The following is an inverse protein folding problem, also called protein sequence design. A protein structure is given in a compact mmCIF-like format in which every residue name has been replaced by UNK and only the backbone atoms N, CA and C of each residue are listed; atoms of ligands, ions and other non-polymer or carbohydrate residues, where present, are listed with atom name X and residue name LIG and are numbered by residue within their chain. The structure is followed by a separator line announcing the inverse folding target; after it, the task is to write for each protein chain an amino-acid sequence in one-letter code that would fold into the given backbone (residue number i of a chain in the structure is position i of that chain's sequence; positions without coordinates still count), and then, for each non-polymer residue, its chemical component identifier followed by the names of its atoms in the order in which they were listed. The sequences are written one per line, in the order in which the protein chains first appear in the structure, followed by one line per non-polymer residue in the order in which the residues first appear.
data_IF_223456507931
#
_entry.id   IF_223456507931
#
_cell.length_a   1.000
_cell.length_b   1.000
_cell.length_c   1.000
_cell.angle_alpha   90.00
_cell.angle_beta   90.00
_cell.angle_gamma   90.00
#
_symmetry.space_group_name_H-M   'P 1'
#
loop_
_entity.id
_entity.type
_entity.pdbx_description
1 polymer ?
#
# COMPACT_ATOMS: atom_id res chain seq x y z
N UNK A 1 -1.15 22.76 -3.03
CA UNK A 1 -1.66 21.17 -4.06
C UNK A 1 -0.25 20.71 -3.81
N UNK A 2 0.46 20.11 -2.34
CA UNK A 2 1.33 19.36 -2.10
C UNK A 2 1.41 17.55 -1.06
N UNK A 3 0.63 17.26 -1.33
CA UNK A 3 0.15 15.89 -0.61
C UNK A 3 1.15 14.93 -0.71
N UNK A 4 2.51 15.06 -1.46
CA UNK A 4 3.56 14.26 -2.65
C UNK A 4 5.15 14.63 -1.58
N UNK A 5 4.99 15.68 -1.76
CA UNK A 5 6.28 15.99 -0.54
C UNK A 5 6.45 15.52 1.06
N UNK A 6 5.11 15.70 1.59
CA UNK A 6 4.90 15.08 2.69
C UNK A 6 5.42 13.46 3.33
N UNK A 7 5.03 12.81 1.97
CA UNK A 7 4.98 11.51 1.92
C UNK A 7 6.56 11.19 1.58
N UNK A 8 7.80 11.57 1.38
CA UNK A 8 8.87 11.78 1.32
C UNK A 8 9.79 11.83 2.74
N UNK A 9 9.35 12.58 3.15
CA UNK A 9 9.74 13.05 4.59
C UNK A 9 9.42 11.82 5.53
N UNK A 10 8.15 11.29 5.27
CA UNK A 10 7.86 10.61 6.26
C UNK A 10 8.33 8.64 5.93
N UNK A 11 9.16 8.60 4.54
CA UNK A 11 10.01 7.68 4.14
C UNK A 11 11.13 7.92 3.53
N UNK A 12 12.17 8.35 3.79
CA UNK A 12 13.23 8.81 2.81
C UNK A 12 14.02 7.38 2.15
N UNK A 13 13.23 6.16 2.39
CA UNK A 13 14.21 5.20 1.52
C UNK A 13 13.11 4.42 1.36
N UNK A 14 11.69 4.84 0.93
CA UNK A 14 10.52 3.88 0.81
C UNK A 14 10.57 3.71 -1.08
N UNK A 15 10.26 2.27 -1.23
CA UNK A 15 10.05 1.73 -2.37
C UNK A 15 10.90 1.33 -3.51
N UNK A 16 12.32 1.16 -3.52
CA UNK A 16 12.98 0.97 -4.68
C UNK A 16 13.18 -0.81 -4.21
N UNK A 17 12.60 -1.64 -3.15
CA UNK A 17 12.14 -3.16 -3.30
C UNK A 17 11.37 -3.46 -3.16
N UNK A 18 9.98 -3.16 -2.85
CA UNK A 18 8.55 -3.38 -3.28
C UNK A 18 8.04 -2.71 -3.52
N UNK A 19 7.10 -3.63 -4.22
CA UNK A 19 5.64 -3.10 -5.36
C UNK A 19 5.01 -1.70 -4.59
N UNK A 20 4.51 -2.63 -3.01
CA UNK A 20 3.38 -2.10 -2.57
C UNK A 20 3.55 -0.51 -1.91
N UNK A 21 4.77 0.61 -2.00
CA UNK A 21 4.26 1.27 -1.72
C UNK A 21 4.20 2.45 -2.83
N UNK A 22 4.40 1.82 -4.30
CA UNK A 22 4.06 2.39 -4.91
C UNK A 22 2.16 2.54 -5.37
N UNK A 23 1.57 1.43 -5.07
CA UNK A 23 0.26 1.05 -4.82
C UNK A 23 -0.38 2.58 -3.79
N UNK A 24 0.55 2.14 -2.74
CA UNK A 24 -0.66 3.09 -1.50
C UNK A 24 -0.18 4.55 -2.06
N UNK A 25 0.79 4.62 -2.73
CA UNK A 25 0.86 6.39 -2.76
C UNK A 25 0.37 6.75 -4.26
N UNK A 26 -0.01 5.67 -5.23
CA UNK A 26 -0.92 6.31 -6.27
C UNK A 26 -2.11 6.34 -5.95
N UNK A 27 -2.92 4.96 -5.03
CA UNK A 27 -4.05 5.08 -4.73
C UNK A 27 -4.33 6.73 -3.76
N UNK A 28 -3.10 7.29 -2.89
CA UNK A 28 -3.41 8.30 -1.93
C UNK A 28 -3.70 9.42 -2.98
N UNK A 29 -2.94 9.69 -3.60
CA UNK A 29 -2.74 10.98 -4.81
C UNK A 29 -4.21 10.93 -5.36
N UNK A 30 -4.91 9.80 -6.32
CA UNK A 30 -5.66 9.53 -7.23
C UNK A 30 -7.06 9.94 -6.05
N UNK A 31 -7.19 9.32 -4.89
CA UNK A 31 -8.13 9.52 -3.72
C UNK A 31 -8.46 10.96 -3.14
N UNK A 32 -7.05 11.47 -2.95
CA UNK A 32 -7.20 13.01 -2.98
C UNK A 32 -7.84 14.20 -3.99
N UNK A 33 -7.55 13.31 -5.37
CA UNK A 33 -8.27 14.28 -5.93
C UNK A 33 -9.52 13.65 -6.86
N UNK A 34 -9.70 12.46 -5.82
CA UNK A 34 -11.50 11.70 -5.99
C UNK A 34 -11.33 11.59 -7.53
N UNK A 35 -10.47 10.65 -7.74
CA UNK A 35 -10.25 10.20 -9.48
C UNK A 35 -11.08 8.75 -9.15
N UNK A 36 -11.94 8.24 -9.97
CA UNK A 36 -12.50 6.99 -10.01
C UNK A 36 -11.48 5.69 -9.94
N UNK A 37 -9.89 5.96 -10.35
CA UNK A 37 -9.07 5.13 -10.61
C UNK A 37 -9.08 4.75 -9.35
N UNK A 38 -8.62 5.34 -8.15
CA UNK A 38 -8.19 5.56 -6.85
C UNK A 38 -8.51 4.06 -6.49
N UNK A 39 -10.22 3.73 -6.51
CA UNK A 39 -10.73 2.17 -6.03
C UNK A 39 -9.47 1.31 -6.90
N UNK A 40 -9.48 1.60 -7.97
CA UNK A 40 -8.87 -0.06 -8.81
C UNK A 40 -7.31 -0.12 -8.60
N UNK A 41 -6.75 0.72 -8.12
CA UNK A 41 -5.19 1.11 -7.60
C UNK A 41 -5.31 0.11 -6.59
N UNK A 42 -6.23 0.61 -5.47
CA UNK A 42 -5.78 0.27 -4.23
C UNK A 42 -6.14 -1.28 -4.26
N UNK A 43 -7.64 -1.52 -4.90
CA UNK A 43 -8.06 -3.17 -4.98
C UNK A 43 -6.57 -4.08 -5.69
N UNK A 44 -5.62 -3.38 -6.67
CA UNK A 44 -4.72 -3.85 -7.21
C UNK A 44 -3.52 -4.06 -6.63
N UNK A 45 -3.30 -3.20 -5.60
CA UNK A 45 -2.19 -3.38 -4.95
C UNK A 45 -2.76 -4.20 -3.29
N UNK A 46 -3.85 -4.27 -2.84
CA UNK A 46 -4.25 -5.44 -1.61
C UNK A 46 -4.47 -6.91 -2.48
N UNK A 47 -4.94 -6.92 -3.54
CA UNK A 47 -4.62 -8.84 -4.62
C UNK A 47 -3.34 -9.09 -4.52
N UNK A 48 -2.49 -7.78 -4.79
CA UNK A 48 -0.79 -8.39 -4.88
C UNK A 48 -0.61 -8.66 -3.26
N UNK A 49 -1.07 -8.03 -2.32
CA UNK A 49 -0.09 -8.36 -0.83
C UNK A 49 -0.55 -9.38 -0.79
N UNK A 50 -1.75 -9.99 -0.53
CA UNK A 50 -2.64 -11.13 -0.43
C UNK A 50 -1.61 -12.43 -1.46
N UNK A 51 -1.86 -11.97 -2.73
CA UNK A 51 -1.19 -12.91 -3.40
C UNK A 51 0.57 -13.12 -2.77
N UNK A 52 0.81 -12.55 -2.38
CA UNK A 52 2.26 -12.32 -1.60
C UNK A 52 2.41 -13.42 -0.33
N UNK A 53 1.18 -12.88 0.42
CA UNK A 53 1.23 -13.53 1.67
C UNK A 53 0.65 -14.91 1.74
N UNK A 54 -0.06 -15.05 0.74
CA UNK A 54 -0.59 -16.55 0.34
C UNK A 54 0.31 -17.26 0.22
N UNK A 55 1.53 -17.26 -0.30
CA UNK A 55 3.01 -17.80 -0.38
C UNK A 55 3.54 -18.13 0.76
N UNK A 56 3.65 -17.41 1.46
CA UNK A 56 4.47 -17.39 3.10
C UNK A 56 3.68 -18.55 4.18
N UNK A 57 4.48 -19.71 3.99
CA UNK A 57 3.73 -21.41 4.40
C UNK A 57 3.60 -21.01 5.98
N UNK A 58 4.95 -20.32 7.01
CA UNK A 58 4.20 -20.30 8.21
C UNK A 58 3.65 -19.01 8.28
N UNK A 59 2.14 -19.63 9.05
CA UNK A 59 0.95 -18.39 9.51
C UNK A 59 1.21 -17.20 10.59
N UNK A 60 2.43 -17.42 11.44
CA UNK A 60 3.05 -16.40 11.90
C UNK A 60 4.21 -15.52 11.15
N UNK A 61 4.70 -15.67 10.31
CA UNK A 61 5.49 -15.02 8.93
C UNK A 61 4.34 -14.33 8.16
N UNK A 62 3.01 -15.08 7.89
CA UNK A 62 1.97 -14.33 6.88
C UNK A 62 1.45 -13.06 7.81
N UNK A 63 0.82 -13.28 8.98
CA UNK A 63 0.47 -12.37 9.71
C UNK A 63 1.48 -11.21 9.84
N UNK A 64 2.96 -11.22 10.68
CA UNK A 64 3.58 -10.69 10.81
C UNK A 64 3.90 -9.70 9.36
N UNK A 65 4.05 -10.34 7.78
CA UNK A 65 4.35 -9.47 6.83
C UNK A 65 2.94 -8.53 6.34
N UNK A 66 1.38 -8.96 6.89
CA UNK A 66 0.52 -8.41 7.01
C UNK A 66 0.63 -7.12 7.25
N UNK A 67 1.22 -6.94 8.82
CA UNK A 67 0.31 -6.64 9.95
C UNK A 67 2.27 -5.95 10.48
N UNK A 68 2.82 -6.21 10.56
CA UNK A 68 4.07 -5.48 10.91
C UNK A 68 5.06 -4.25 10.15
N UNK A 69 4.52 -4.77 8.57
CA UNK A 69 4.91 -3.79 7.68
C UNK A 69 4.23 -2.39 7.54
N UNK A 70 4.92 -1.24 8.02
CA UNK A 70 3.30 -0.31 7.36
C UNK A 70 2.26 0.32 6.25
N UNK A 71 3.75 -0.05 5.12
CA UNK A 71 3.04 0.17 4.20
C UNK A 71 2.23 -0.83 3.60
N UNK A 72 2.20 -2.39 4.09
CA UNK A 72 1.37 -3.28 4.04
C UNK A 72 0.01 -3.13 4.83
N UNK A 73 0.11 -2.80 6.67
CA UNK A 73 -1.36 -2.46 6.79
C UNK A 73 -1.77 -1.74 6.78
N UNK A 74 -1.29 -0.63 5.82
CA UNK A 74 -2.11 0.48 5.52
C UNK A 74 -2.63 0.41 4.01
N UNK A 75 -2.29 -0.43 2.85
CA UNK A 75 -3.27 -0.74 2.23
C UNK A 75 -4.44 -1.37 2.50
N UNK A 76 -4.02 -2.47 3.42
CA UNK A 76 -5.11 -3.35 3.79
C UNK A 76 -6.54 -2.52 4.45
N UNK A 77 -5.44 -1.22 5.46
CA UNK A 77 -7.08 -0.64 6.14
C UNK A 77 -7.34 0.51 5.24
N UNK A 78 -6.93 0.71 4.08
CA UNK A 78 -7.55 1.72 2.90
C UNK A 78 -9.02 0.89 2.42
N UNK A 79 -9.67 2.09 2.61
CA UNK A 79 -11.08 1.26 1.04
C UNK A 79 -11.11 3.05 0.93
N UNK A 80 -12.35 3.03 -0.23
CA UNK A 80 -12.46 4.03 -0.97
C UNK A 80 -13.99 4.83 0.15
N UNK A 81 -13.64 6.36 -0.22
CA UNK A 81 -14.21 7.19 0.60
C UNK A 81 -15.45 7.15 -0.29
#
# INVERSE_FOLDING_TARGET
MEPLLAILDYYPRAGLDEPFFAYLVCYRVLDALRDPRAAAVLEAGQRLLREYADNIASPALRQSFLENVATHRELLAAGPR
#
